data_IF_299153874354
#
_entry.id   IF_299153874354
#
_cell.length_a   1.000
_cell.length_b   1.000
_cell.length_c   1.000
_cell.angle_alpha   90.00
_cell.angle_beta   90.00
_cell.angle_gamma   90.00
#
_symmetry.space_group_name_H-M   'P 1'
#
loop_
_entity.id
_entity.type
_entity.pdbx_description
1 polymer ?
#
# COMPACT_ATOMS: atom_id res chain seq x y z
N UNK A 1 -10.30 -44.59 -83.05
CA UNK A 1 -10.78 -45.38 -82.53
C UNK A 1 -9.63 -45.86 -81.47
N UNK A 2 -9.72 -46.16 -80.20
CA UNK A 2 -8.84 -46.88 -79.24
C UNK A 2 -8.79 -46.48 -78.11
N UNK A 3 -9.51 -47.10 -76.76
CA UNK A 3 -9.34 -47.38 -75.38
C UNK A 3 -9.63 -46.50 -74.47
N UNK A 4 -10.56 -46.30 -73.84
CA UNK A 4 -10.66 -45.86 -72.11
C UNK A 4 -9.78 -47.17 -71.45
N UNK A 5 -9.26 -47.44 -70.39
CA UNK A 5 -10.03 -46.50 -68.84
C UNK A 5 -9.00 -45.93 -67.99
N UNK A 6 -9.58 -45.57 -66.76
CA UNK A 6 -9.59 -46.13 -65.28
C UNK A 6 -8.67 -44.71 -64.13
N UNK A 7 -9.12 -44.90 -63.20
CA UNK A 7 -9.69 -45.51 -62.67
C UNK A 7 -9.27 -44.47 -60.75
N UNK A 8 -9.99 -44.66 -60.24
CA UNK A 8 -10.38 -44.28 -58.93
C UNK A 8 -10.04 -42.86 -58.13
N UNK A 9 -11.24 -42.17 -57.44
CA UNK A 9 -11.12 -41.86 -55.70
C UNK A 9 -9.88 -41.36 -55.25
N UNK A 10 -9.58 -40.24 -54.08
CA UNK A 10 -10.18 -40.27 -53.03
C UNK A 10 -11.08 -39.26 -51.92
N UNK A 11 -12.20 -39.03 -51.63
CA UNK A 11 -11.91 -39.16 -50.37
C UNK A 11 -11.40 -37.49 -49.31
N UNK A 12 -12.64 -36.56 -49.41
CA UNK A 12 -12.02 -35.62 -48.01
C UNK A 12 -13.00 -36.12 -46.64
N UNK A 13 -12.06 -36.60 -46.31
CA UNK A 13 -12.76 -36.78 -44.44
C UNK A 13 -12.73 -35.71 -43.76
N UNK A 14 -14.20 -35.39 -43.78
CA UNK A 14 -14.49 -34.02 -42.53
C UNK A 14 -13.71 -34.37 -40.86
N UNK A 15 -12.53 -34.10 -40.79
CA UNK A 15 -11.83 -34.11 -39.59
C UNK A 15 -12.51 -33.44 -38.75
N UNK A 16 -13.71 -33.87 -37.88
CA UNK A 16 -14.04 -33.17 -37.16
C UNK A 16 -13.15 -33.35 -35.48
N UNK A 17 -12.29 -32.73 -35.64
CA UNK A 17 -11.37 -32.39 -34.66
C UNK A 17 -12.24 -32.08 -33.04
N UNK A 18 -12.80 -32.66 -32.27
CA UNK A 18 -13.84 -32.52 -31.22
C UNK A 18 -12.12 -32.48 -30.65
N UNK A 19 -11.43 -31.35 -30.04
CA UNK A 19 -10.59 -30.94 -29.29
C UNK A 19 -11.05 -30.47 -28.05
N UNK A 20 -11.32 -31.70 -27.44
CA UNK A 20 -11.37 -31.71 -25.71
C UNK A 20 -11.10 -31.02 -25.88
N UNK A 21 -12.12 -30.18 -24.60
CA UNK A 21 -12.06 -28.65 -24.01
C UNK A 21 -10.88 -28.93 -22.65
N UNK A 22 -10.02 -28.45 -22.94
CA UNK A 22 -8.84 -27.94 -21.63
C UNK A 22 -9.82 -26.91 -21.37
N UNK A 23 -10.64 -27.16 -20.09
CA UNK A 23 -10.88 -26.25 -19.35
C UNK A 23 -9.62 -25.64 -18.14
N UNK A 24 -9.43 -24.40 -19.33
CA UNK A 24 -8.33 -23.31 -18.81
C UNK A 24 -9.13 -22.61 -17.53
N UNK A 25 -9.26 -23.17 -16.55
CA UNK A 25 -9.35 -22.67 -15.32
C UNK A 25 -8.68 -20.91 -15.72
N UNK A 26 -10.00 -19.97 -16.11
CA UNK A 26 -9.29 -18.42 -16.73
C UNK A 26 -10.03 -17.67 -15.11
N UNK A 27 -9.21 -18.31 -14.07
CA UNK A 27 -8.94 -17.57 -12.93
C UNK A 27 -7.58 -17.37 -13.05
N UNK A 28 -7.20 -16.33 -14.11
CA UNK A 28 -5.96 -15.48 -13.68
C UNK A 28 -6.25 -14.75 -12.80
N UNK A 29 -5.36 -14.83 -11.57
CA UNK A 29 -5.40 -14.18 -9.92
C UNK A 29 -4.99 -12.96 -10.16
N UNK A 30 -5.17 -12.52 -11.63
CA UNK A 30 -4.11 -10.72 -12.00
C UNK A 30 -5.46 -9.72 -12.10
N UNK A 31 -6.51 -10.01 -11.53
CA UNK A 31 -7.95 -8.95 -12.04
C UNK A 31 -8.83 -8.49 -10.77
N UNK A 32 -8.14 -8.92 -9.20
CA UNK A 32 -9.16 -8.84 -8.29
C UNK A 32 -9.48 -7.07 -7.56
N UNK A 33 -8.02 -6.23 -8.05
CA UNK A 33 -7.63 -4.98 -7.50
C UNK A 33 -7.35 -3.85 -8.58
N UNK A 34 -7.23 -4.22 -9.33
CA UNK A 34 -6.73 -3.11 -10.29
C UNK A 34 -7.59 -2.01 -10.82
N UNK A 35 -8.48 -1.70 -10.21
CA UNK A 35 -9.77 -0.79 -10.53
C UNK A 35 -9.35 0.37 -8.67
N UNK A 36 -9.32 -0.43 -7.75
CA UNK A 36 -9.11 0.05 -6.45
C UNK A 36 -7.77 0.78 -6.52
N UNK A 37 -6.67 0.01 -7.27
CA UNK A 37 -5.15 0.81 -6.73
C UNK A 37 -5.25 1.79 -7.90
N UNK A 38 -5.86 1.54 -8.93
CA UNK A 38 -6.30 2.72 -9.76
C UNK A 38 -6.39 4.03 -9.16
N UNK A 39 -7.64 3.67 -8.35
CA UNK A 39 -8.70 4.97 -7.95
C UNK A 39 -7.43 5.25 -6.04
N UNK A 40 -7.31 4.70 -5.80
CA UNK A 40 -5.97 4.89 -5.16
C UNK A 40 -4.74 5.70 -5.14
N UNK A 41 -4.51 5.36 -6.57
CA UNK A 41 -3.05 6.16 -7.63
C UNK A 41 -3.81 7.51 -7.50
N UNK A 42 -4.45 7.86 -7.87
CA UNK A 42 -5.58 8.87 -8.30
C UNK A 42 -5.74 9.89 -6.89
N UNK A 43 -5.72 9.21 -5.40
CA UNK A 43 -5.72 9.84 -3.97
C UNK A 43 -4.84 9.37 -3.57
N UNK A 44 -3.27 10.39 -3.98
CA UNK A 44 -2.56 9.79 -2.84
C UNK A 44 -2.64 10.19 -1.14
N UNK A 45 -2.13 10.25 -0.23
CA UNK A 45 -2.13 10.82 1.14
C UNK A 45 -1.49 12.24 0.97
N UNK A 46 -0.23 12.28 0.55
CA UNK A 46 0.30 13.32 -0.12
C UNK A 46 1.18 13.27 -0.92
N UNK A 47 1.83 14.30 -1.69
CA UNK A 47 2.39 15.22 -3.03
C UNK A 47 3.63 14.06 -2.63
N UNK A 48 4.12 13.16 -3.13
CA UNK A 48 5.54 12.61 -2.66
C UNK A 48 6.93 13.32 -4.01
N UNK A 49 5.98 14.08 -4.95
CA UNK A 49 7.15 14.41 -5.50
C UNK A 49 7.71 16.18 -4.74
N UNK A 50 6.98 17.05 -4.50
CA UNK A 50 7.66 17.74 -3.43
C UNK A 50 8.90 17.27 -2.40
N UNK A 51 8.94 15.94 -1.96
CA UNK A 51 9.91 15.79 -1.42
C UNK A 51 10.81 14.55 -2.09
N UNK A 52 11.03 14.81 -3.17
CA UNK A 52 11.82 14.24 -4.42
C UNK A 52 11.70 12.63 -4.57
N UNK A 53 10.49 12.08 -4.49
CA UNK A 53 9.90 11.00 -4.18
C UNK A 53 9.08 10.75 -5.11
N UNK A 54 8.51 8.89 -5.36
CA UNK A 54 7.39 9.11 -6.44
C UNK A 54 6.53 7.47 -5.54
N UNK A 55 5.38 7.56 -5.50
CA UNK A 55 4.39 6.85 -5.37
C UNK A 55 4.29 5.52 -6.41
N UNK A 56 5.18 4.09 -5.97
CA UNK A 56 4.86 3.29 -6.90
C UNK A 56 3.76 2.09 -6.39
N UNK A 57 2.90 1.67 -7.11
CA UNK A 57 2.09 0.84 -6.94
C UNK A 57 2.79 -0.83 -7.04
N UNK A 58 1.46 -1.62 -6.51
CA UNK A 58 2.00 -2.85 -6.19
C UNK A 58 1.05 -3.52 -6.07
N UNK A 59 0.38 -5.19 -7.04
CA UNK A 59 -0.44 -5.53 -7.19
C UNK A 59 -0.97 -6.50 -5.72
N UNK A 60 -2.48 -6.77 -5.79
CA UNK A 60 -3.15 -7.83 -5.02
C UNK A 60 -2.13 -9.23 -5.23
N UNK A 61 -1.33 -9.94 -3.95
CA UNK A 61 -1.27 -11.16 -4.42
C UNK A 61 -2.54 -12.00 -3.42
N UNK A 62 -2.34 -13.42 -4.37
CA UNK A 62 -3.76 -14.40 -3.26
C UNK A 62 -2.72 -15.04 -2.98
N UNK A 63 -2.93 -15.36 -1.94
CA UNK A 63 -1.95 -16.73 -1.16
C UNK A 63 -2.71 -18.09 -1.94
N UNK A 64 -1.44 -18.81 -2.19
CA UNK A 64 -1.68 -19.68 -2.85
C UNK A 64 -1.71 -21.22 -1.54
N UNK A 65 -2.32 -21.99 -2.40
CA UNK A 65 -1.93 -23.77 -0.96
C UNK A 65 -0.38 -23.64 -1.22
N UNK A 66 0.57 -23.50 -1.75
CA UNK A 66 1.97 -23.96 -1.99
C UNK A 66 2.36 -22.31 -1.00
N UNK A 67 1.69 -21.50 -0.80
CA UNK A 67 2.68 -20.38 0.09
C UNK A 67 1.35 -19.99 0.60
N UNK A 68 0.63 -20.95 1.84
CA UNK A 68 -0.83 -20.18 2.56
C UNK A 68 0.04 -19.07 3.43
N UNK A 69 -0.93 -18.31 3.35
CA UNK A 69 0.10 -16.77 4.33
C UNK A 69 0.62 -15.99 3.77
N UNK A 70 0.55 -15.91 1.94
CA UNK A 70 1.16 -14.78 1.37
C UNK A 70 0.43 -13.84 0.59
N UNK A 71 -0.85 -13.85 1.09
CA UNK A 71 -1.97 -13.10 0.61
C UNK A 71 -1.45 -11.87 0.42
N UNK A 72 -0.96 -10.82 0.16
CA UNK A 72 -1.24 -9.21 -0.05
C UNK A 72 -2.21 -8.39 -0.70
N UNK A 73 -2.50 -7.72 0.07
CA UNK A 73 -3.34 -6.12 -0.41
C UNK A 73 -3.05 -5.36 -1.61
N UNK A 74 -4.02 -5.18 -2.61
CA UNK A 74 -2.64 -3.94 -3.58
C UNK A 74 -3.18 -2.89 -2.79
N UNK A 75 -1.91 -1.88 -3.42
CA UNK A 75 -1.99 -0.46 -2.71
C UNK A 75 -1.04 0.32 -3.42
N UNK A 76 -0.34 1.20 -2.96
CA UNK A 76 0.94 2.20 -3.15
C UNK A 76 2.09 2.38 -2.15
N UNK A 77 3.12 2.53 -2.32
CA UNK A 77 4.12 2.91 -1.44
C UNK A 77 5.30 3.83 -2.10
N UNK A 78 5.71 4.52 -1.13
CA UNK A 78 6.80 5.36 -0.99
C UNK A 78 8.05 5.33 -0.20
N UNK A 79 9.23 6.08 -0.53
CA UNK A 79 10.43 6.09 0.57
C UNK A 79 10.78 7.08 0.46
N UNK A 80 11.04 8.15 1.04
CA UNK A 80 12.43 9.15 0.67
C UNK A 80 13.33 9.16 2.08
N UNK A 81 14.63 10.24 2.05
CA UNK A 81 15.00 10.02 2.74
C UNK A 81 14.74 11.22 3.67
N UNK A 82 14.60 11.07 4.74
CA UNK A 82 14.82 12.58 5.81
C UNK A 82 16.34 13.12 5.31
N UNK A 83 16.19 14.21 4.83
CA UNK A 83 17.06 15.35 3.89
C UNK A 83 18.63 15.27 4.35
N UNK A 84 19.71 15.04 3.62
CA UNK A 84 21.56 15.00 4.23
C UNK A 84 21.73 15.49 5.00
N UNK A 85 20.96 16.40 5.70
CA UNK A 85 21.80 17.36 7.03
C UNK A 85 21.57 16.47 8.03
N UNK A 86 20.49 14.85 8.21
CA UNK A 86 20.42 14.14 9.12
C UNK A 86 21.85 13.42 9.63
N UNK A 87 22.96 13.23 8.74
CA UNK A 87 23.27 12.02 8.51
C UNK A 87 24.90 12.47 9.93
N UNK A 88 24.04 13.10 10.80
CA UNK A 88 25.29 13.51 12.22
C UNK A 88 24.50 12.99 13.22
N UNK A 89 24.88 11.53 13.63
CA UNK A 89 25.04 10.51 14.70
C UNK A 89 24.56 11.45 16.20
N UNK A 90 25.30 12.28 16.25
CA UNK A 90 25.49 13.31 17.61
C UNK A 90 24.85 14.25 17.27
N UNK A 91 23.71 14.70 16.83
CA UNK A 91 22.38 15.65 17.17
C UNK A 91 21.16 14.55 17.75
N UNK A 92 21.35 14.96 19.16
CA UNK A 92 20.41 15.27 19.99
C UNK A 92 19.22 15.78 19.01
N UNK A 93 19.31 15.90 17.95
CA UNK A 93 18.30 17.07 16.95
C UNK A 93 17.19 16.28 16.12
N UNK A 94 17.17 15.16 16.47
CA UNK A 94 16.22 13.87 15.64
C UNK A 94 14.89 14.31 15.48
N UNK A 95 14.34 15.19 16.66
CA UNK A 95 12.94 15.47 16.18
C UNK A 95 12.81 16.59 16.05
N UNK A 96 14.11 17.34 15.77
CA UNK A 96 13.68 18.95 14.83
C UNK A 96 13.19 18.70 13.39
N UNK A 97 13.86 17.37 12.88
CA UNK A 97 13.27 17.12 11.49
C UNK A 97 12.33 16.26 11.55
N UNK A 98 12.04 15.56 12.64
CA UNK A 98 10.83 14.71 12.55
C UNK A 98 10.08 15.27 12.69
N UNK A 99 10.06 15.56 13.80
CA UNK A 99 8.21 16.43 14.30
C UNK A 99 7.64 17.80 13.97
N UNK A 100 8.50 18.55 12.83
CA UNK A 100 8.17 19.42 11.73
C UNK A 100 7.47 18.86 10.52
N UNK A 101 8.24 17.62 9.84
CA UNK A 101 8.20 17.16 8.81
C UNK A 101 6.99 15.93 8.89
N UNK A 102 6.41 15.94 10.20
CA UNK A 102 5.57 14.85 10.41
C UNK A 102 4.25 15.75 10.49
N UNK A 103 4.56 16.72 10.90
CA UNK A 103 2.87 17.84 11.18
C UNK A 103 2.67 18.05 9.93
N UNK A 104 3.46 18.76 8.83
CA UNK A 104 3.62 18.21 7.37
C UNK A 104 2.54 17.31 6.93
N UNK A 105 3.34 16.89 7.06
CA UNK A 105 2.87 15.66 6.31
C UNK A 105 1.18 15.30 6.93
N UNK A 106 1.00 15.18 7.97
CA UNK A 106 -0.22 15.17 8.47
C UNK A 106 -1.21 16.33 8.13
N UNK A 107 -0.98 17.48 8.25
CA UNK A 107 -1.39 18.26 7.30
C UNK A 107 -2.32 18.18 6.11
N UNK A 108 -0.98 17.69 5.29
CA UNK A 108 -1.53 17.61 3.46
C UNK A 108 -1.87 16.34 4.12
N UNK A 109 -1.85 15.52 4.29
CA UNK A 109 -2.73 13.77 4.47
C UNK A 109 -3.90 14.32 4.81
N UNK A 110 -4.73 15.26 5.97
CA UNK A 110 -5.91 15.35 5.98
C UNK A 110 -6.96 16.49 4.72
N UNK A 111 -6.14 17.28 4.51
CA UNK A 111 -6.30 17.98 2.81
C UNK A 111 -6.88 17.18 1.82
N UNK A 112 -5.63 16.18 2.15
CA UNK A 112 -6.10 14.95 0.56
C UNK A 112 -7.14 14.53 1.14
N UNK A 113 -7.80 14.44 2.17
CA UNK A 113 -9.01 13.47 2.37
C UNK A 113 -8.77 12.32 2.96
N UNK A 114 -7.68 11.96 3.92
CA UNK A 114 -7.26 10.62 4.53
C UNK A 114 -7.58 11.65 6.34
N UNK A 115 -8.00 10.54 7.00
CA UNK A 115 -8.77 10.72 8.84
C UNK A 115 -7.95 10.12 9.00
N UNK A 116 -6.79 10.42 9.94
CA UNK A 116 -6.22 10.24 11.33
C UNK A 116 -6.81 8.80 12.07
N UNK A 117 -5.98 7.90 12.38
CA UNK A 117 -7.14 7.08 13.01
C UNK A 117 -6.14 6.49 14.43
N UNK A 118 -4.53 6.83 14.21
CA UNK A 118 -4.01 6.77 14.95
C UNK A 118 -2.33 7.51 14.92
N UNK A 119 -1.94 7.83 15.93
CA UNK A 119 -0.57 8.91 16.06
C UNK A 119 -0.11 8.19 16.88
N UNK A 120 1.43 8.00 16.76
CA UNK A 120 2.43 8.02 17.88
C UNK A 120 3.80 8.59 17.74
N UNK A 121 4.02 8.92 18.48
CA UNK A 121 5.16 9.91 18.63
C UNK A 121 6.13 9.20 19.79
N UNK A 122 6.94 8.56 19.11
CA UNK A 122 7.82 7.44 19.70
C UNK A 122 8.96 8.32 20.39
N UNK A 123 9.10 8.55 21.54
CA UNK A 123 10.50 9.16 22.15
C UNK A 123 11.38 7.74 22.57
N UNK A 124 12.67 7.89 22.11
CA UNK A 124 13.64 6.85 22.60
C UNK A 124 13.93 6.78 23.73
N UNK A 125 13.84 5.82 24.31
CA UNK A 125 14.66 4.89 25.77
C UNK A 125 15.88 5.53 25.87
N UNK A 126 16.98 6.12 25.11
CA UNK A 126 18.32 6.28 25.19
C UNK A 126 18.47 7.68 23.58
N UNK A 127 19.94 8.23 24.10
CA UNK A 127 20.34 9.37 23.62
C UNK A 127 20.58 8.99 22.13
N UNK A 128 21.05 7.55 21.90
CA UNK A 128 21.57 6.68 20.82
C UNK A 128 20.20 6.07 20.08
N UNK A 129 19.07 6.61 20.29
CA UNK A 129 18.07 5.81 19.73
C UNK A 129 17.14 6.78 19.14
N UNK A 130 16.61 6.17 18.44
CA UNK A 130 15.97 7.44 16.98
C UNK A 130 14.47 7.73 17.10
N UNK A 131 14.48 9.13 17.04
CA UNK A 131 12.84 9.43 16.50
C UNK A 131 12.01 9.39 16.09
N UNK A 132 10.80 9.03 16.21
CA UNK A 132 9.66 8.70 15.25
C UNK A 132 8.85 8.72 15.04
N UNK A 133 7.79 9.09 14.43
CA UNK A 133 6.19 9.31 14.27
C UNK A 133 5.30 8.22 13.20
N UNK A 134 4.88 7.84 13.49
CA UNK A 134 3.66 6.94 12.83
C UNK A 134 2.30 7.25 12.82
N UNK A 135 2.01 7.37 11.68
CA UNK A 135 0.59 7.73 11.80
C UNK A 135 0.03 6.78 10.59
N UNK A 136 -1.52 6.05 11.69
CA UNK A 136 -2.40 5.27 10.70
C UNK A 136 -3.44 6.14 10.14
N UNK A 137 -3.75 6.00 8.88
CA UNK A 137 -4.92 6.59 8.67
C UNK A 137 -5.95 5.97 7.56
N UNK A 138 -7.20 6.67 7.50
CA UNK A 138 -8.36 5.95 6.49
C UNK A 138 -8.66 7.08 5.60
N UNK A 139 -9.02 6.30 4.62
CA UNK A 139 -9.67 6.83 3.29
C UNK A 139 -10.84 6.47 2.49
N UNK A 140 -12.03 6.95 2.46
CA UNK A 140 -13.11 6.01 1.36
C UNK A 140 -12.82 6.62 -0.10
N UNK A 141 -12.41 5.49 -0.52
CA UNK A 141 -12.21 5.61 -1.87
C UNK A 141 -12.76 4.40 -2.82
N UNK A 142 -13.44 4.85 -3.91
CA UNK A 142 -14.16 4.16 -4.70
C UNK A 142 -15.17 2.97 -4.04
N UNK A 143 -15.97 3.76 -3.36
CA UNK A 143 -16.56 2.63 -2.29
C UNK A 143 -16.18 1.58 -1.64
N UNK A 144 -14.89 1.98 -0.94
CA UNK A 144 -14.02 1.14 -0.07
C UNK A 144 -13.44 2.21 0.78
N UNK A 145 -12.77 1.45 2.04
CA UNK A 145 -11.87 2.45 2.97
C UNK A 145 -10.23 1.93 2.71
N UNK A 146 -9.74 2.48 2.34
CA UNK A 146 -8.55 2.43 1.86
C UNK A 146 -7.39 2.61 3.30
N UNK A 147 -6.51 1.78 4.20
CA UNK A 147 -5.66 1.85 5.25
C UNK A 147 -4.17 2.50 4.64
N UNK A 148 -3.78 3.56 5.36
CA UNK A 148 -2.60 4.23 5.65
C UNK A 148 -1.67 3.76 6.81
N UNK A 149 -0.60 3.31 6.40
CA UNK A 149 0.75 3.50 7.59
C UNK A 149 1.78 4.25 6.99
N UNK A 150 1.98 5.44 7.57
CA UNK A 150 3.24 6.01 7.63
C UNK A 150 3.84 6.43 8.66
N UNK A 151 5.57 6.34 8.23
CA UNK A 151 6.26 6.29 9.03
C UNK A 151 7.02 7.31 9.03
N UNK A 152 7.48 8.26 9.92
CA UNK A 152 8.35 9.40 10.12
C UNK A 152 9.80 9.23 10.91
N UNK A 153 10.88 8.75 10.47
CA UNK A 153 11.62 8.14 11.71
C UNK A 153 12.97 8.31 11.69
N UNK A 154 14.06 8.94 12.02
CA UNK A 154 15.48 8.63 12.10
C UNK A 154 16.02 7.31 11.71
N UNK A 155 15.79 5.89 12.54
CA UNK A 155 16.02 4.63 12.46
C UNK A 155 16.39 4.07 11.19
N UNK A 156 15.27 4.43 10.32
CA UNK A 156 15.51 4.21 8.87
C UNK A 156 16.41 5.53 8.20
N UNK A 157 16.30 6.21 8.55
CA UNK A 157 16.64 7.60 8.12
C UNK A 157 15.84 8.35 6.93
N UNK A 158 14.71 7.78 6.97
CA UNK A 158 13.77 7.31 5.64
C UNK A 158 12.43 8.12 6.52
N UNK A 159 11.43 8.69 5.50
CA UNK A 159 10.24 8.71 5.41
C UNK A 159 9.28 7.58 4.77
N UNK A 160 8.68 6.42 5.23
CA UNK A 160 7.83 5.41 4.77
C UNK A 160 6.44 5.81 4.90
N UNK A 161 5.93 5.20 3.49
CA UNK A 161 4.04 5.55 3.98
C UNK A 161 3.99 4.14 2.93
N UNK A 162 2.75 3.45 3.26
CA UNK A 162 1.96 2.03 2.33
C UNK A 162 0.85 2.70 2.50
N UNK A 163 0.02 2.97 1.40
CA UNK A 163 -1.91 2.79 1.39
C UNK A 163 -2.17 1.84 0.97
N UNK A 164 -3.05 0.76 0.99
CA UNK A 164 -3.15 -0.34 0.47
C UNK A 164 -5.04 0.06 0.93
N UNK A 165 -5.63 -0.71 -0.80
CA UNK A 165 -7.43 -1.15 -0.74
C UNK A 165 -7.24 -2.22 -0.10
N UNK A 166 -8.61 -2.62 0.86
CA UNK A 166 -9.10 -3.85 1.25
C UNK A 166 -9.55 -4.81 0.22
N UNK A 167 -9.27 -6.28 0.27
CA UNK A 167 -9.37 -7.44 -0.92
C UNK A 167 -10.93 -7.22 -1.38
N UNK A 168 -11.28 -7.18 -2.59
CA UNK A 168 -12.77 -7.27 -3.01
C UNK A 168 -13.88 -8.18 -2.03
N UNK A 169 -13.40 -9.19 -1.62
CA UNK A 169 -13.63 -10.10 -1.09
C UNK A 169 -13.79 -10.51 1.01
N UNK A 170 -13.50 -8.92 1.09
CA UNK A 170 -13.72 -8.14 2.97
C UNK A 170 -14.77 -7.19 2.62
N UNK A 171 -15.02 -6.90 3.96
CA UNK A 171 -15.89 -6.12 4.19
C UNK A 171 -15.00 -4.70 3.29
N UNK A 172 -16.08 -3.69 3.31
CA UNK A 172 -15.50 -2.44 2.33
C UNK A 172 -14.71 -1.58 3.37
N UNK A 173 -14.63 -1.44 4.37
CA UNK A 173 -13.87 -0.87 5.72
C UNK A 173 -13.66 -2.41 6.69
N UNK A 174 -12.70 -2.78 6.18
CA UNK A 174 -12.21 -4.10 7.32
C UNK A 174 -11.38 -3.54 8.64
N UNK A 175 -10.66 -2.03 8.33
CA UNK A 175 -10.09 -1.69 9.85
C UNK A 175 -11.08 -1.74 11.20
N UNK A 176 -12.58 -0.86 10.29
CA UNK A 176 -13.44 -0.29 11.24
C UNK A 176 -12.90 0.74 12.07
N UNK A 177 -11.86 1.55 11.59
CA UNK A 177 -11.06 2.48 12.41
C UNK A 177 -11.34 3.59 12.94
N UNK A 178 -12.34 4.30 13.77
CA UNK A 178 -12.66 5.65 13.96
C UNK A 178 -11.78 6.64 13.80
N UNK A 179 -11.85 7.53 13.21
CA UNK A 179 -11.30 9.05 13.37
C UNK A 179 -10.96 9.15 14.62
N UNK A 180 -9.74 9.61 14.70
CA UNK A 180 -9.19 10.13 16.11
C UNK A 180 -10.11 11.50 16.67
N UNK A 181 -10.77 11.18 17.57
CA UNK A 181 -11.20 12.50 18.14
C UNK A 181 -10.23 13.42 19.16
N UNK A 182 -10.23 14.36 19.25
CA UNK A 182 -9.08 15.22 19.73
C UNK A 182 -7.77 15.19 19.50
N UNK A 183 -6.87 15.91 20.70
CA UNK A 183 -5.59 16.43 20.16
C UNK A 183 -4.44 15.29 20.16
N UNK A 184 -3.28 15.17 19.43
CA UNK A 184 -2.45 14.64 19.43
C UNK A 184 -1.07 14.79 19.72
N UNK A 185 -0.27 14.05 19.49
CA UNK A 185 1.08 15.15 20.00
C UNK A 185 1.84 15.85 19.03
N UNK A 186 0.91 15.75 17.85
CA UNK A 186 1.47 16.81 16.92
C UNK A 186 0.96 18.09 16.53
N UNK A 187 -0.11 17.92 17.23
CA UNK A 187 -0.97 19.20 17.76
C UNK A 187 -0.14 19.98 18.82
N UNK A 188 0.85 19.93 19.23
CA UNK A 188 1.48 20.57 20.26
C UNK A 188 2.46 21.02 19.15
N UNK A 189 3.30 22.40 19.78
CA UNK A 189 4.34 23.54 19.40
C UNK A 189 5.63 22.59 19.37
N UNK A 190 5.97 21.53 19.99
CA UNK A 190 6.78 21.00 20.42
C UNK A 190 6.67 19.21 20.77
N UNK A 191 7.95 18.26 20.25
CA UNK A 191 7.58 16.67 20.86
C UNK A 191 7.61 16.58 21.79
N UNK A 192 6.86 15.77 22.52
CA UNK A 192 6.81 15.12 23.74
C UNK A 192 7.92 14.44 23.96
N UNK A 193 8.21 15.01 25.65
CA UNK A 193 9.31 14.17 26.33
C UNK A 193 9.25 12.54 26.55
N UNK A 194 8.33 12.34 26.45
CA UNK A 194 8.19 10.64 26.61
C UNK A 194 7.12 9.82 25.36
N UNK A 195 7.23 8.71 25.31
CA UNK A 195 6.02 8.39 24.04
C UNK A 195 4.67 9.04 24.40
N UNK A 196 4.00 9.21 23.49
CA UNK A 196 2.54 9.65 23.63
C UNK A 196 2.11 8.90 22.32
N UNK A 197 0.68 8.31 22.82
CA UNK A 197 -0.34 7.72 21.46
C UNK A 197 -1.46 8.08 21.16
N UNK A 198 -2.38 8.12 20.18
CA UNK A 198 -3.60 8.51 20.08
C UNK A 198 -3.96 7.57 19.21
N UNK A 199 -5.03 6.39 19.59
CA UNK A 199 -5.85 5.32 18.65
C UNK A 199 -4.70 4.43 18.93
N UNK A 200 -5.41 3.60 17.91
CA UNK A 200 -4.88 2.12 17.77
C UNK A 200 -4.10 2.72 16.44
N UNK A 201 -3.08 1.55 16.12
CA UNK A 201 -2.09 2.00 14.43
C UNK A 201 -3.15 0.37 13.61
N UNK A 202 -2.92 0.84 12.51
CA UNK A 202 -3.70 -0.27 11.65
C UNK A 202 -3.06 -1.00 11.69
N UNK A 203 -3.13 -2.49 11.53
CA UNK A 203 -2.17 -3.83 11.29
C UNK A 203 -2.20 -4.33 9.57
N UNK A 204 -1.21 -3.29 8.94
CA UNK A 204 -1.30 -3.90 7.39
C UNK A 204 -0.74 -4.62 7.57
N UNK A 205 0.16 -5.22 8.11
CA UNK A 205 1.23 -6.28 7.92
C UNK A 205 0.60 -7.51 7.11
N UNK A 206 -0.78 -8.01 7.27
CA UNK A 206 -1.02 -8.42 5.59
C UNK A 206 -1.47 -7.99 4.73
N UNK A 207 -0.40 -7.13 4.17
CA UNK A 207 -0.30 -6.22 2.80
C UNK A 207 0.53 -5.94 2.83
N UNK A 208 1.58 -6.49 3.29
CA UNK A 208 2.83 -6.26 2.62
C UNK A 208 3.61 -7.28 2.33
N UNK A 209 4.21 -7.74 0.95
CA UNK A 209 4.94 -8.87 0.02
C UNK A 209 6.44 -8.93 1.07
#
# INVERSE_FOLDING_TARGET
MVSRPGILLPLAVAVALLTSGCTASTDEPEQVDAGRVSALEDAPPFDAAEYGAAWSSFPSQEGSEATPGTATRGGIRTSFPLDDSVADPSLDDGWDIVFPLAQALVVEMRDNGWAPVAVVCEVPASKDASAQVRISATAAIDGAVAGLDLLVGTESGEVTAVAVMPYPTEDADPWGAPALGGATCLDADAPPESTVAAGTPLDLTAALP
#
